data_IF_195639681642
#
_entry.id   IF_195639681642
#
_cell.length_a   1.000
_cell.length_b   1.000
_cell.length_c   1.000
_cell.angle_alpha   90.00
_cell.angle_beta   90.00
_cell.angle_gamma   90.00
#
_symmetry.space_group_name_H-M   'P 1'
#
loop_
_entity.id
_entity.type
_entity.pdbx_description
1 polymer ?
#
# COMPACT_ATOMS: atom_id res chain seq x y z
N UNK A 1 -15.58 -8.41 3.51
CA UNK A 1 -14.67 -8.17 3.99
C UNK A 1 -14.81 -7.67 6.09
N UNK A 2 -14.03 -7.70 6.71
CA UNK A 2 -13.97 -7.69 7.67
C UNK A 2 -13.03 -6.06 7.85
N UNK A 3 -13.66 -4.78 8.71
CA UNK A 3 -13.04 -3.14 8.45
C UNK A 3 -12.92 -2.93 9.43
N UNK A 4 -11.77 -2.28 9.91
CA UNK A 4 -11.46 -1.57 11.08
C UNK A 4 -10.99 -0.42 10.50
N UNK A 5 -11.56 1.08 11.40
CA UNK A 5 -11.64 2.32 11.06
C UNK A 5 -10.95 3.04 12.42
N UNK A 6 -9.39 3.57 12.18
CA UNK A 6 -8.60 4.32 13.47
C UNK A 6 -8.78 5.61 13.35
N UNK A 7 -9.40 6.27 13.43
CA UNK A 7 -9.83 7.79 13.33
C UNK A 7 -8.94 8.41 14.74
N UNK A 8 -8.00 9.74 13.90
CA UNK A 8 -7.24 9.99 15.10
C UNK A 8 -7.69 11.58 15.81
N UNK A 9 -7.88 11.66 16.65
CA UNK A 9 -8.39 13.14 17.60
C UNK A 9 -7.74 14.55 17.01
N UNK A 10 -8.76 15.29 16.31
CA UNK A 10 -7.91 16.65 15.30
C UNK A 10 -7.46 16.12 13.73
N UNK A 11 -7.49 14.93 13.25
CA UNK A 11 -7.04 14.60 12.05
C UNK A 11 -7.96 14.23 11.06
N UNK A 12 -8.09 14.70 10.14
CA UNK A 12 -9.01 14.71 8.94
C UNK A 12 -9.05 13.09 8.45
N UNK A 13 -7.17 12.27 8.43
CA UNK A 13 -6.97 11.29 8.46
C UNK A 13 -7.53 10.40 9.09
N UNK A 14 -8.21 9.31 8.07
CA UNK A 14 -8.34 7.98 8.70
C UNK A 14 -7.87 6.80 8.82
N UNK A 15 -7.05 6.16 9.47
CA UNK A 15 -6.84 4.50 8.89
C UNK A 15 -7.88 3.44 8.55
N UNK A 16 -7.49 3.13 7.90
CA UNK A 16 -8.35 1.67 7.62
C UNK A 16 -7.74 0.75 7.34
N UNK A 17 -8.21 -0.31 8.21
CA UNK A 17 -7.41 -2.09 8.17
C UNK A 17 -8.53 -3.29 7.73
N UNK A 18 -8.19 -3.35 6.36
CA UNK A 18 -9.67 -4.59 5.50
C UNK A 18 -8.69 -5.95 6.15
N UNK A 19 -9.11 -6.87 6.84
CA UNK A 19 -8.84 -8.08 6.92
C UNK A 19 -9.62 -8.94 5.73
N UNK A 20 -8.97 -10.16 5.30
CA UNK A 20 -9.79 -11.22 4.40
C UNK A 20 -11.13 -11.85 5.66
N UNK A 21 -11.75 -12.03 5.08
CA UNK A 21 -13.05 -12.43 6.12
C UNK A 21 -13.55 -13.68 5.59
N UNK A 22 -13.38 -14.49 6.37
CA UNK A 22 -14.14 -15.72 5.80
C UNK A 22 -15.14 -16.64 6.90
N UNK A 23 -16.15 -17.63 6.56
CA UNK A 23 -17.58 -18.28 7.23
C UNK A 23 -16.40 -19.55 7.57
N UNK A 24 -16.59 -19.53 9.06
CA UNK A 24 -15.69 -20.81 9.84
C UNK A 24 -17.28 -21.68 9.91
N UNK A 25 -16.42 -23.25 9.77
CA UNK A 25 -17.59 -24.33 9.92
C UNK A 25 -18.54 -24.30 10.86
N UNK A 26 -17.91 -23.35 12.24
CA UNK A 26 -19.36 -22.95 12.96
C UNK A 26 -20.38 -21.77 12.42
N UNK A 27 -21.37 -22.67 12.35
CA UNK A 27 -22.48 -21.74 12.10
C UNK A 27 -22.82 -20.40 12.39
N UNK A 28 -22.79 -19.31 11.63
CA UNK A 28 -22.62 -17.84 12.05
C UNK A 28 -21.63 -17.71 12.66
N UNK A 29 -19.88 -18.17 12.45
CA UNK A 29 -18.91 -17.42 13.24
C UNK A 29 -18.32 -17.53 11.86
N UNK A 30 -17.49 -16.13 11.67
CA UNK A 30 -16.86 -15.55 10.89
C UNK A 30 -15.25 -15.51 11.71
N UNK A 31 -14.13 -15.23 10.74
CA UNK A 31 -12.97 -15.66 11.17
C UNK A 31 -11.88 -14.93 10.34
N UNK A 32 -10.91 -14.43 10.58
CA UNK A 32 -10.07 -13.47 9.40
C UNK A 32 -9.47 -14.52 8.74
N UNK A 33 -9.37 -14.59 7.57
CA UNK A 33 -8.74 -15.39 6.40
C UNK A 33 -7.31 -15.22 6.50
N UNK A 34 -6.63 -16.03 5.52
CA UNK A 34 -5.28 -15.78 5.59
C UNK A 34 -5.01 -15.70 4.12
N UNK A 35 -5.65 -15.51 3.14
CA UNK A 35 -5.81 -15.76 1.37
C UNK A 35 -5.88 -14.24 1.46
N UNK A 36 -4.67 -12.85 1.73
CA UNK A 36 -5.17 -11.88 1.08
C UNK A 36 -5.18 -11.44 -0.35
N UNK A 37 -4.99 -12.56 -1.45
CA UNK A 37 -5.36 -12.53 -2.86
C UNK A 37 -6.36 -12.11 -3.33
N UNK A 38 -7.60 -13.11 -2.51
CA UNK A 38 -8.67 -13.11 -2.99
C UNK A 38 -9.79 -11.87 -2.68
N UNK A 39 -8.92 -11.41 -1.18
CA UNK A 39 -9.56 -10.00 -0.83
C UNK A 39 -9.27 -8.74 -2.06
N UNK A 40 -7.37 -8.65 -2.69
CA UNK A 40 -7.26 -7.44 -3.46
C UNK A 40 -8.06 -7.93 -4.49
N UNK A 41 -7.95 -8.89 -5.22
CA UNK A 41 -8.65 -9.32 -6.42
C UNK A 41 -10.51 -8.86 -6.37
N UNK A 42 -11.17 -8.80 -5.23
CA UNK A 42 -12.07 -8.26 -5.00
C UNK A 42 -12.46 -6.95 -4.75
N UNK A 43 -11.32 -6.21 -4.32
CA UNK A 43 -11.21 -5.22 -4.77
C UNK A 43 -10.85 -4.11 -5.47
N UNK A 44 -10.29 -4.85 -7.14
CA UNK A 44 -10.35 -4.81 -8.10
C UNK A 44 -11.47 -5.07 -8.98
N UNK A 45 -12.47 -5.61 -8.45
CA UNK A 45 -13.95 -5.36 -9.38
C UNK A 45 -14.75 -4.16 -8.96
N UNK A 46 -15.77 -3.90 -10.12
CA UNK A 46 -16.14 -2.87 -10.09
C UNK A 46 -17.00 -3.17 -8.38
N UNK A 47 -17.96 -3.95 -8.34
CA UNK A 47 -18.78 -3.83 -6.94
C UNK A 47 -18.04 -4.10 -5.77
N UNK A 48 -16.70 -4.53 -5.59
CA UNK A 48 -15.64 -4.33 -4.19
C UNK A 48 -15.23 -3.00 -4.39
N UNK A 49 -15.34 -2.67 -5.54
CA UNK A 49 -14.47 -0.68 -5.56
C UNK A 49 -15.83 -0.14 -4.79
N UNK A 50 -16.86 -0.04 -5.36
CA UNK A 50 -18.29 0.67 -4.95
C UNK A 50 -18.43 0.16 -3.33
N UNK A 51 -18.58 -1.08 -3.09
CA UNK A 51 -18.42 -1.42 -1.68
C UNK A 51 -17.50 -0.35 -0.59
N UNK A 52 -16.14 -0.82 -1.12
CA UNK A 52 -15.16 -0.20 -0.54
C UNK A 52 -15.44 1.61 -0.27
N UNK A 53 -15.85 2.11 -1.13
CA UNK A 53 -16.18 3.58 -1.43
C UNK A 53 -17.62 3.59 -0.30
N UNK A 54 -18.42 2.85 -0.57
CA UNK A 54 -19.58 3.11 0.73
C UNK A 54 -18.95 2.87 1.93
N UNK A 55 -17.96 2.11 2.40
CA UNK A 55 -17.23 2.17 3.45
C UNK A 55 -16.32 3.03 4.06
N UNK A 56 -15.35 3.64 3.35
CA UNK A 56 -15.10 5.16 3.29
C UNK A 56 -16.00 6.25 3.33
N UNK A 57 -17.10 6.41 2.94
CA UNK A 57 -17.92 7.52 3.32
C UNK A 57 -18.83 7.57 4.12
N UNK A 58 -18.87 6.38 5.05
CA UNK A 58 -19.51 6.02 6.20
C UNK A 58 -20.77 5.39 6.28
N UNK A 59 -21.32 5.23 4.88
CA UNK A 59 -22.76 4.57 4.85
C UNK A 59 -22.97 3.18 4.92
N UNK A 60 -21.79 2.74 5.83
CA UNK A 60 -21.68 1.46 5.96
C UNK A 60 -21.71 0.87 7.95
N UNK A 61 -22.14 0.72 8.89
CA UNK A 61 -21.99 0.52 10.55
C UNK A 61 -21.18 -0.56 10.49
N UNK A 62 -19.74 -0.32 10.83
CA UNK A 62 -17.87 -1.07 11.01
C UNK A 62 -18.38 -1.84 12.31
N UNK A 63 -18.32 -2.96 12.42
CA UNK A 63 -18.01 -3.55 13.63
C UNK A 63 -17.21 -2.95 14.90
N UNK A 64 -17.91 -3.52 16.14
CA UNK A 64 -17.99 -3.10 17.50
C UNK A 64 -16.16 -3.24 17.49
N UNK A 65 -16.33 -4.99 16.86
CA UNK A 65 -14.52 -4.40 17.15
C UNK A 65 -13.37 -3.98 16.23
N UNK A 66 -12.83 -3.33 17.26
CA UNK A 66 -11.90 -2.76 17.17
C UNK A 66 -10.37 -3.42 16.78
N UNK A 67 -9.32 -3.85 15.49
CA UNK A 67 -8.04 -3.83 16.08
C UNK A 67 -7.27 -2.84 15.48
N UNK A 68 -6.21 -2.72 17.02
CA UNK A 68 -5.46 -1.45 17.21
C UNK A 68 -4.08 -2.04 16.41
N UNK A 69 -3.67 -2.35 15.52
CA UNK A 69 -2.49 -2.77 15.06
C UNK A 69 -1.33 -1.79 15.34
N UNK A 70 0.24 -2.40 16.00
CA UNK A 70 1.54 -1.73 15.67
C UNK A 70 2.25 -1.63 15.28
N UNK A 71 2.72 -0.82 14.25
CA UNK A 71 3.65 -1.26 13.39
C UNK A 71 4.31 -0.46 13.07
N UNK A 72 5.54 -0.71 12.34
CA UNK A 72 6.46 0.22 11.34
C UNK A 72 7.50 -0.65 10.16
N UNK A 73 6.83 0.13 8.77
CA UNK A 73 7.76 -0.10 7.73
C UNK A 73 8.00 0.33 6.97
N UNK A 74 8.92 0.36 6.32
CA UNK A 74 9.60 1.09 5.14
C UNK A 74 9.59 0.05 3.99
N UNK A 75 9.33 0.44 2.71
CA UNK A 75 9.48 -0.20 1.49
C UNK A 75 10.12 0.82 0.47
N UNK A 76 10.98 -0.08 -0.34
CA UNK A 76 11.04 0.68 -1.78
C UNK A 76 10.99 -0.34 -2.79
N UNK A 77 9.66 0.64 -3.47
CA UNK A 77 9.64 -0.21 -4.81
C UNK A 77 10.21 0.90 -6.32
N UNK A 78 10.80 -0.08 -6.78
CA UNK A 78 11.22 0.13 -7.88
C UNK A 78 10.29 0.10 -9.19
N UNK A 79 10.24 1.35 -9.53
CA UNK A 79 9.03 1.79 -10.46
C UNK A 79 8.85 1.38 -11.87
N UNK A 80 10.38 1.15 -12.21
CA UNK A 80 10.75 0.56 -13.74
C UNK A 80 10.10 -0.57 -14.66
N UNK A 81 9.81 -1.96 -13.53
CA UNK A 81 8.73 -2.51 -13.69
C UNK A 81 7.46 -2.11 -13.98
N UNK A 82 6.66 -1.47 -13.09
CA UNK A 82 5.10 -0.60 -12.69
C UNK A 82 5.20 0.25 -14.32
N UNK A 83 6.22 1.07 -14.84
CA UNK A 83 6.22 2.04 -16.05
C UNK A 83 6.21 1.11 -17.35
N UNK A 84 6.59 -0.49 -17.16
CA UNK A 84 6.66 -1.32 -18.18
C UNK A 84 4.94 -1.93 -18.39
N UNK A 85 4.20 -2.77 -16.95
CA UNK A 85 3.20 -2.40 -16.99
C UNK A 85 1.74 -1.74 -17.32
N UNK A 86 2.27 -0.31 -16.90
CA UNK A 86 1.47 0.61 -17.53
C UNK A 86 1.95 1.15 -18.99
N UNK A 87 2.55 -0.17 -20.10
CA UNK A 87 2.33 0.69 -21.49
C UNK A 87 3.49 1.89 -21.39
N UNK A 88 4.40 2.91 -20.30
CA UNK A 88 4.96 3.91 -20.18
C UNK A 88 6.08 3.53 -20.52
N UNK A 89 6.83 2.53 -20.71
CA UNK A 89 8.67 1.41 -21.04
C UNK A 89 9.13 3.05 -22.02
N UNK A 90 8.34 3.94 -22.45
CA UNK A 90 9.19 4.47 -24.00
C UNK A 90 10.49 5.69 -22.66
N UNK A 91 9.56 5.50 -21.36
CA UNK A 91 10.77 6.80 -21.14
C UNK A 91 11.58 6.83 -20.44
N UNK A 92 11.90 5.01 -20.02
CA UNK A 92 13.13 4.80 -20.02
C UNK A 92 14.12 3.91 -21.15
N UNK A 93 13.74 4.44 -22.06
CA UNK A 93 14.58 4.09 -23.67
C UNK A 93 15.15 5.30 -23.95
N UNK A 94 16.38 5.53 -24.24
CA UNK A 94 17.25 6.72 -24.87
C UNK A 94 16.77 6.89 -26.28
N UNK A 95 16.16 6.00 -27.17
CA UNK A 95 16.16 6.85 -28.62
C UNK A 95 14.46 6.46 -28.68
N UNK A 96 13.93 6.34 -27.47
CA UNK A 96 12.50 6.45 -27.71
C UNK A 96 11.41 7.52 -26.87
N UNK A 97 12.74 7.69 -25.58
CA UNK A 97 12.07 8.58 -24.36
C UNK A 97 12.07 10.21 -25.48
N UNK A 98 10.85 11.08 -25.17
CA UNK A 98 10.60 12.09 -25.70
C UNK A 98 10.29 12.88 -24.33
N UNK A 99 11.32 13.93 -23.70
CA UNK A 99 11.43 14.35 -22.73
C UNK A 99 11.77 16.11 -23.37
N UNK A 100 11.66 16.39 -24.03
CA UNK A 100 12.20 17.67 -25.11
C UNK A 100 11.77 18.92 -24.35
N UNK A 101 10.98 18.77 -23.79
CA UNK A 101 10.17 20.33 -22.83
C UNK A 101 10.83 20.15 -21.03
N UNK A 102 11.82 19.45 -21.20
CA UNK A 102 12.78 19.38 -20.19
C UNK A 102 14.00 20.11 -20.81
N UNK A 103 14.36 19.52 -21.59
CA UNK A 103 16.03 19.63 -22.19
C UNK A 103 15.73 19.50 -23.42
N UNK A 104 16.83 20.39 -24.13
CA UNK A 104 17.02 20.08 -25.79
C UNK A 104 17.83 18.75 -26.32
N UNK A 105 18.71 18.56 -25.49
CA UNK A 105 19.54 17.13 -25.03
C UNK A 105 18.50 15.97 -25.40
N UNK A 106 19.08 14.83 -25.75
CA UNK A 106 18.14 13.23 -25.83
C UNK A 106 18.29 13.03 -24.35
N UNK A 107 17.26 13.28 -23.61
CA UNK A 107 16.84 12.77 -22.28
C UNK A 107 15.85 11.39 -22.15
N UNK A 108 16.31 10.80 -21.46
CA UNK A 108 15.44 9.51 -20.81
C UNK A 108 15.63 9.07 -19.42
N UNK A 109 15.24 8.38 -18.69
CA UNK A 109 14.83 7.98 -17.52
C UNK A 109 15.83 6.42 -17.40
N UNK A 110 17.02 6.82 -16.67
CA UNK A 110 17.78 5.65 -16.38
C UNK A 110 17.37 5.09 -15.02
N UNK A 111 15.80 5.08 -14.36
CA UNK A 111 15.19 4.10 -13.34
C UNK A 111 14.17 5.13 -12.43
N UNK A 112 13.47 4.90 -12.08
CA UNK A 112 12.57 5.53 -10.66
C UNK A 112 12.25 4.58 -9.82
N UNK A 113 12.43 5.51 -8.94
CA UNK A 113 12.11 4.50 -7.31
C UNK A 113 11.06 5.42 -6.12
N UNK A 114 10.55 4.52 -5.79
CA UNK A 114 9.14 5.09 -5.23
C UNK A 114 9.55 4.41 -3.69
N UNK A 115 10.08 5.45 -2.33
CA UNK A 115 10.44 4.69 -1.17
C UNK A 115 8.94 5.27 -0.24
N UNK A 116 8.42 4.43 0.25
CA UNK A 116 7.68 4.91 1.30
C UNK A 116 7.91 4.30 3.13
N UNK A 117 7.52 5.50 3.95
CA UNK A 117 7.58 5.08 5.44
C UNK A 117 6.46 5.28 6.05
N UNK A 118 6.07 4.27 6.43
CA UNK A 118 4.21 4.16 7.38
C UNK A 118 4.69 3.42 8.87
N UNK A 119 4.06 4.83 10.02
CA UNK A 119 4.60 4.05 11.55
C UNK A 119 3.28 4.64 12.21
N UNK A 120 2.65 2.94 12.93
CA UNK A 120 1.37 3.23 13.38
C UNK A 120 1.42 2.60 14.62
N UNK A 121 0.99 3.43 15.46
CA UNK A 121 1.05 3.54 17.18
C UNK A 121 -0.55 3.80 17.01
N UNK A 122 -1.50 3.04 18.98
CA UNK A 122 -2.46 3.35 18.76
C UNK A 122 -3.11 4.55 19.25
N UNK A 123 -2.23 5.96 18.78
CA UNK A 123 -2.34 7.20 19.40
C UNK A 123 -2.33 7.46 18.10
N UNK A 124 -1.57 7.35 16.99
CA UNK A 124 -0.81 7.78 15.55
C UNK A 124 -0.52 7.45 14.70
N UNK A 125 -0.98 7.69 13.17
CA UNK A 125 -0.38 7.19 12.19
C UNK A 125 0.96 8.50 11.68
N UNK A 126 1.83 8.02 11.32
CA UNK A 126 2.67 8.66 10.28
C UNK A 126 3.19 7.82 9.32
N UNK A 127 2.86 9.02 7.94
CA UNK A 127 3.10 7.95 6.98
C UNK A 127 3.97 9.21 5.82
N UNK A 128 4.64 8.71 5.37
CA UNK A 128 5.30 9.69 4.34
C UNK A 128 6.05 8.94 2.85
N UNK A 129 6.39 9.83 1.92
CA UNK A 129 6.85 8.93 0.74
C UNK A 129 7.62 10.01 0.20
N UNK A 130 8.48 9.29 -0.76
CA UNK A 130 9.87 9.84 -1.58
C UNK A 130 9.87 9.30 -2.95
N UNK A 131 9.89 10.30 -4.11
CA UNK A 131 10.15 9.89 -5.22
C UNK A 131 11.79 10.12 -5.55
N UNK A 132 11.88 9.16 -6.40
CA UNK A 132 13.31 9.55 -7.00
C UNK A 132 13.40 8.82 -8.66
N UNK A 133 14.07 9.85 -9.40
CA UNK A 133 14.38 9.86 -10.36
C UNK A 133 15.35 9.72 -11.12
N UNK A 134 15.78 8.84 -12.34
CA UNK A 134 17.54 8.89 -12.26
C UNK A 134 17.58 8.95 -13.97
N UNK A 135 18.98 9.77 -14.40
CA UNK A 135 18.91 9.67 -15.87
C UNK A 135 20.17 9.15 -15.98
N UNK A 136 21.13 7.98 -15.43
CA UNK A 136 21.94 6.86 -15.70
C UNK A 136 21.44 5.79 -14.34
N UNK A 137 22.05 4.67 -15.61
CA UNK A 137 21.69 3.45 -14.52
C UNK A 137 22.88 3.06 -13.56
N UNK A 138 23.07 4.30 -13.00
CA UNK A 138 24.83 4.08 -11.98
C UNK A 138 24.34 4.36 -11.08
N UNK A 139 22.83 4.34 -10.46
CA UNK A 139 22.28 4.20 -8.92
C UNK A 139 22.40 2.50 -8.31
N UNK A 140 22.86 1.85 -7.54
CA UNK A 140 22.89 0.84 -7.10
C UNK A 140 22.20 1.81 -5.56
N UNK A 141 21.29 1.35 -4.93
CA UNK A 141 20.28 1.53 -3.57
C UNK A 141 21.15 0.16 -2.88
N UNK A 142 21.72 0.16 -1.84
CA UNK A 142 21.79 -0.39 -0.50
C UNK A 142 20.62 -0.59 0.00
N UNK A 143 19.63 -1.05 -0.22
CA UNK A 143 18.42 -1.61 0.56
C UNK A 143 18.74 -1.39 2.26
N UNK A 144 18.48 -0.59 2.88
CA UNK A 144 18.42 -0.74 3.90
C UNK A 144 17.74 -1.72 4.88
N UNK A 145 18.49 -3.06 4.94
CA UNK A 145 18.39 -3.52 6.08
C UNK A 145 18.25 -3.41 7.30
N UNK A 146 16.76 -3.29 8.06
CA UNK A 146 16.70 -2.99 9.54
C UNK A 146 15.50 -2.27 9.42
N UNK A 147 14.44 -2.20 8.73
CA UNK A 147 13.09 -1.75 9.69
C UNK A 147 12.55 -3.01 10.01
N UNK A 148 12.53 -3.12 11.43
CA UNK A 148 11.74 -3.65 12.31
C UNK A 148 10.03 -4.04 11.95
N UNK A 149 10.21 -5.36 11.04
CA UNK A 149 9.31 -6.20 11.36
C UNK A 149 8.44 -5.96 12.15
N UNK A 150 7.61 -4.87 13.14
CA UNK A 150 6.65 -5.10 14.50
C UNK A 150 5.61 -6.43 13.87
N UNK A 151 5.36 -7.42 14.67
CA UNK A 151 4.52 -7.94 14.88
C UNK A 151 2.79 -7.99 14.46
N UNK A 152 2.97 -8.29 13.51
CA UNK A 152 1.00 -7.66 12.91
C UNK A 152 0.63 -9.31 13.14
N UNK A 153 -0.02 -9.95 13.38
CA UNK A 153 -0.90 -11.33 13.45
C UNK A 153 -1.26 -11.80 12.13
N UNK A 154 -2.01 -11.30 11.37
CA UNK A 154 -3.00 -11.33 10.20
C UNK A 154 -2.46 -10.64 9.07
N UNK A 155 -2.61 -10.67 7.89
CA UNK A 155 -2.44 -10.22 6.77
C UNK A 155 -4.21 -8.95 6.63
N UNK A 156 -3.41 -8.43 5.66
CA UNK A 156 -4.67 -7.07 5.54
C UNK A 156 -3.84 -5.98 4.91
N UNK A 157 -4.90 -5.47 4.06
CA UNK A 157 -5.03 -4.03 3.10
C UNK A 157 -5.45 -2.87 4.20
N UNK A 158 -4.55 -1.99 3.82
CA UNK A 158 -3.79 -0.84 4.86
C UNK A 158 -4.27 0.26 3.97
N UNK A 159 -5.33 1.12 4.10
CA UNK A 159 -5.16 2.67 3.57
C UNK A 159 -5.68 3.67 4.76
N UNK A 160 -4.61 4.84 4.11
CA UNK A 160 -4.50 6.02 4.81
C UNK A 160 -5.32 6.86 3.99
N UNK A 161 -6.93 7.67 4.69
CA UNK A 161 -7.92 8.31 3.84
C UNK A 161 -7.99 9.44 4.27
N UNK A 162 -8.04 10.72 3.65
CA UNK A 162 -8.55 11.98 3.87
C UNK A 162 -10.03 12.57 3.62
N UNK A 163 -10.61 12.11 4.82
CA UNK A 163 -12.43 11.78 5.02
C UNK A 163 -12.69 13.47 4.63
N UNK A 164 -11.82 14.77 4.41
CA UNK A 164 -12.23 16.08 4.22
C UNK A 164 -11.91 15.98 2.26
N UNK A 165 -11.00 15.35 1.84
CA UNK A 165 -10.56 15.28 0.43
C UNK A 165 -11.40 14.33 -0.18
N UNK A 166 -11.75 12.95 0.54
CA UNK A 166 -12.33 12.50 -0.31
C UNK A 166 -11.46 11.10 -0.99
N UNK A 167 -10.34 11.58 -0.45
CA UNK A 167 -9.06 10.66 -1.44
C UNK A 167 -7.98 9.73 -0.27
N UNK A 168 -7.68 8.67 -0.84
CA UNK A 168 -7.02 7.80 -0.59
C UNK A 168 -5.50 8.51 -0.52
N UNK A 169 -4.96 8.76 0.69
CA UNK A 169 -3.59 9.14 0.62
C UNK A 169 -2.51 8.16 0.65
N UNK A 170 -2.61 6.80 1.19
CA UNK A 170 -1.84 5.49 1.14
C UNK A 170 -2.45 4.57 0.64
N UNK A 171 -1.92 3.09 0.33
CA UNK A 171 -2.93 1.81 0.31
C UNK A 171 -1.28 0.82 0.19
N UNK A 172 -1.14 0.06 0.73
CA UNK A 172 -0.85 -1.00 0.98
C UNK A 172 -1.46 -2.21 1.22
N UNK A 173 -0.52 -3.47 0.91
CA UNK A 173 -0.87 -4.94 1.08
C UNK A 173 0.23 -5.17 2.35
N UNK A 174 -0.55 -5.54 3.65
CA UNK A 174 0.50 -6.39 4.83
C UNK A 174 0.48 -7.92 4.52
N UNK A 175 1.34 -8.65 3.76
CA UNK A 175 0.85 -10.18 3.96
C UNK A 175 1.79 -10.62 4.67
N UNK A 176 1.36 -11.76 5.44
CA UNK A 176 1.81 -12.64 6.86
C UNK A 176 1.92 -13.99 6.05
N UNK A 177 3.29 -13.92 5.07
CA UNK A 177 3.36 -15.42 4.95
C UNK A 177 4.24 -16.21 5.45
N UNK A 178 4.01 -17.79 6.06
CA UNK A 178 4.38 -18.10 7.10
C UNK A 178 5.79 -19.30 6.57
N UNK A 179 5.80 -18.84 5.44
CA UNK A 179 6.29 -19.46 4.47
C UNK A 179 7.73 -19.75 3.81
N UNK A 180 8.45 -18.62 4.49
CA UNK A 180 10.10 -18.08 3.93
C UNK A 180 10.77 -17.57 4.95
N UNK A 181 12.16 -18.05 4.83
CA UNK A 181 12.96 -18.01 6.00
C UNK A 181 12.89 -16.18 6.48
N UNK A 182 13.70 -15.81 7.46
CA UNK A 182 13.42 -14.36 8.03
C UNK A 182 13.90 -13.91 7.84
N UNK A 183 15.02 -13.95 5.93
CA UNK A 183 15.57 -12.46 5.08
C UNK A 183 14.18 -12.71 4.43
N UNK A 184 13.01 -13.30 3.72
CA UNK A 184 11.97 -13.19 3.12
C UNK A 184 11.23 -11.79 3.10
N UNK A 185 11.34 -10.46 2.91
CA UNK A 185 10.31 -9.56 3.38
C UNK A 185 8.95 -10.03 3.04
N UNK A 186 8.56 -9.24 4.10
CA UNK A 186 7.02 -8.80 3.82
C UNK A 186 6.70 -8.36 2.37
N UNK A 187 6.29 -9.07 1.70
CA UNK A 187 5.40 -8.50 0.51
C UNK A 187 4.05 -7.45 0.80
N UNK A 188 5.53 -5.96 1.15
CA UNK A 188 4.30 -4.99 1.55
C UNK A 188 4.69 -3.71 -0.24
N UNK A 189 3.42 -3.93 -0.40
CA UNK A 189 3.33 -3.04 -1.78
C UNK A 189 2.45 -1.69 -0.89
N UNK A 190 3.26 -0.47 -0.80
CA UNK A 190 2.80 0.40 -0.45
C UNK A 190 2.64 1.68 -1.49
N UNK A 191 1.89 2.39 -1.63
CA UNK A 191 1.77 3.98 -3.17
C UNK A 191 1.01 5.05 -1.90
N UNK A 192 2.01 5.92 -2.47
CA UNK A 192 1.14 7.39 -2.01
C UNK A 192 0.62 7.50 -2.97
N UNK A 193 -0.75 7.77 -3.34
CA UNK A 193 -2.12 7.88 -4.63
C UNK A 193 -2.12 9.71 -4.26
N UNK A 194 -1.53 10.61 -3.75
CA UNK A 194 -1.58 11.89 -4.48
C UNK A 194 -1.40 12.64 -5.05
#
# INVERSE_FOLDING_TARGET
MFVTELSYLHKTQSLYLLFPYVQSCIHNCWIIGQNISGLVERLTTKEGSDELRKVLEGQVSLSESVIYPEFEVEYELPIDELLEDLGIRQLLEPDHSNLSNFTRENLHLGGAMHRVYVKVTPENVTAGAVNMFFIKNEATFKSIEGTNYSQYKNSFVLLIYDRHRHDILFTGVMNKNHQLPEDSSAHCFFFECS
#
